data_IF_291467977925
#
_entry.id   IF_291467977925
#
_cell.length_a   1.000
_cell.length_b   1.000
_cell.length_c   1.000
_cell.angle_alpha   90.00
_cell.angle_beta   90.00
_cell.angle_gamma   90.00
#
_symmetry.space_group_name_H-M   'P 1'
#
loop_
_entity.id
_entity.type
_entity.pdbx_description
1 polymer ?
#
# COMPACT_ATOMS: atom_id res chain seq x y z
N UNK A 1 -10.42 33.05 -56.96
CA UNK A 1 -11.57 33.40 -55.46
C UNK A 1 -10.87 31.91 -54.67
N UNK A 2 -10.02 31.98 -53.71
CA UNK A 2 -9.82 30.74 -52.98
C UNK A 2 -11.07 30.25 -52.49
N UNK A 3 -11.17 28.98 -52.40
CA UNK A 3 -12.62 28.51 -51.53
C UNK A 3 -12.06 28.86 -49.98
N UNK A 4 -13.29 29.19 -49.46
CA UNK A 4 -12.88 29.47 -47.86
C UNK A 4 -12.45 27.96 -46.95
N UNK A 5 -11.43 27.95 -46.23
CA UNK A 5 -10.64 26.64 -46.03
C UNK A 5 -11.83 25.89 -45.37
N UNK A 6 -12.97 25.65 -44.59
CA UNK A 6 -14.00 25.44 -43.96
C UNK A 6 -14.53 24.60 -45.04
N UNK A 7 -14.87 24.79 -46.30
CA UNK A 7 -15.32 24.29 -47.45
C UNK A 7 -14.46 23.29 -47.98
N UNK A 8 -13.12 23.17 -47.73
CA UNK A 8 -12.24 22.21 -48.41
C UNK A 8 -11.83 21.64 -47.20
N UNK A 9 -12.09 21.70 -46.18
CA UNK A 9 -11.82 20.61 -44.90
C UNK A 9 -13.61 19.98 -44.86
N UNK A 10 -14.59 19.98 -44.98
CA UNK A 10 -15.57 19.71 -45.29
C UNK A 10 -15.79 18.47 -46.54
N UNK A 11 -15.03 19.31 -47.57
CA UNK A 11 -15.30 18.21 -48.56
C UNK A 11 -13.71 17.01 -48.48
N UNK A 12 -12.96 17.36 -47.99
CA UNK A 12 -11.84 16.31 -47.27
C UNK A 12 -12.52 15.25 -46.07
N UNK A 13 -13.64 15.36 -45.32
CA UNK A 13 -14.32 15.08 -44.61
C UNK A 13 -15.01 14.06 -45.21
N UNK A 14 -15.60 14.46 -46.04
CA UNK A 14 -16.66 14.08 -47.08
C UNK A 14 -16.09 12.59 -48.02
N UNK A 15 -14.80 12.98 -48.28
CA UNK A 15 -13.80 11.76 -49.19
C UNK A 15 -13.42 11.11 -48.60
N UNK A 16 -13.00 11.36 -47.32
CA UNK A 16 -12.77 10.05 -46.42
C UNK A 16 -13.48 9.37 -45.69
N UNK A 17 -15.17 9.81 -45.61
CA UNK A 17 -16.46 9.46 -45.17
C UNK A 17 -16.74 8.12 -46.43
N UNK A 18 -16.29 8.62 -47.48
CA UNK A 18 -17.18 7.93 -48.63
C UNK A 18 -16.14 6.62 -49.22
N UNK A 19 -15.08 7.33 -49.34
CA UNK A 19 -13.97 6.66 -50.00
C UNK A 19 -13.17 5.58 -48.79
N UNK A 20 -13.46 4.12 -49.30
CA UNK A 20 -12.54 3.12 -48.90
C UNK A 20 -11.35 3.21 -48.78
N UNK A 21 -10.73 3.22 -49.68
CA UNK A 21 -9.30 3.76 -49.67
C UNK A 21 -8.43 4.92 -49.00
N UNK A 22 -9.41 5.82 -49.01
CA UNK A 22 -9.36 7.04 -48.23
C UNK A 22 -9.28 6.73 -46.96
N UNK A 23 -10.24 6.57 -46.59
CA UNK A 23 -10.26 5.73 -45.02
C UNK A 23 -9.62 4.96 -44.15
N UNK A 24 -9.20 4.20 -45.51
CA UNK A 24 -7.42 3.20 -45.41
C UNK A 24 -6.18 3.59 -44.76
N UNK A 25 -6.25 4.98 -45.68
CA UNK A 25 -5.05 5.68 -45.86
C UNK A 25 -4.94 6.25 -44.39
N UNK A 26 -6.18 6.85 -43.90
CA UNK A 26 -6.18 7.77 -42.93
C UNK A 26 -6.35 6.57 -41.49
N UNK A 27 -6.77 5.90 -41.31
CA UNK A 27 -6.66 4.78 -40.80
C UNK A 27 -5.08 4.31 -40.72
N UNK A 28 -4.38 4.14 -41.39
CA UNK A 28 -2.86 3.52 -41.65
C UNK A 28 -1.95 4.94 -40.88
N UNK A 29 -2.47 5.74 -41.22
CA UNK A 29 -1.65 6.89 -40.57
C UNK A 29 -1.93 7.39 -39.49
N UNK A 30 -3.53 7.67 -38.67
CA UNK A 30 -3.81 7.33 -37.30
C UNK A 30 -2.82 6.63 -36.58
N UNK A 31 -2.91 5.05 -37.06
CA UNK A 31 -2.32 3.46 -36.94
C UNK A 31 -1.14 4.02 -36.51
N UNK A 32 -0.37 4.60 -37.42
CA UNK A 32 1.35 4.49 -37.60
C UNK A 32 1.77 5.11 -36.38
N UNK A 33 1.11 6.88 -35.84
CA UNK A 33 1.09 7.57 -35.22
C UNK A 33 0.39 7.17 -33.64
N UNK A 34 -0.66 6.41 -33.39
CA UNK A 34 -0.82 6.11 -32.23
C UNK A 34 -0.16 4.84 -31.69
N UNK A 35 -0.09 3.80 -32.52
CA UNK A 35 0.75 2.67 -32.24
C UNK A 35 1.93 2.56 -31.24
N UNK A 36 2.93 3.50 -31.83
CA UNK A 36 4.07 4.03 -30.65
C UNK A 36 4.01 4.47 -29.31
N UNK A 37 2.91 5.38 -29.49
CA UNK A 37 2.64 6.01 -27.83
C UNK A 37 1.68 4.91 -27.19
N UNK A 38 0.92 4.18 -28.03
CA UNK A 38 0.20 2.98 -26.96
C UNK A 38 1.31 2.38 -26.73
N UNK A 39 2.23 1.55 -27.04
CA UNK A 39 3.30 1.11 -26.87
C UNK A 39 4.05 1.85 -25.52
N UNK A 40 4.80 2.64 -26.17
CA UNK A 40 5.19 3.53 -24.84
C UNK A 40 4.88 3.23 -23.51
N UNK A 41 3.08 2.97 -23.20
CA UNK A 41 2.50 3.52 -22.21
C UNK A 41 2.18 2.03 -21.75
N UNK A 42 2.57 0.90 -22.48
CA UNK A 42 1.75 -0.17 -22.02
C UNK A 42 3.28 -0.47 -21.58
N UNK A 43 4.63 -0.22 -22.24
CA UNK A 43 5.62 -0.58 -21.56
C UNK A 43 6.04 -0.26 -20.08
N UNK A 44 5.47 1.53 -19.83
CA UNK A 44 5.72 2.35 -18.75
C UNK A 44 4.66 1.22 -17.69
N UNK A 45 3.41 1.16 -17.92
CA UNK A 45 2.57 0.17 -17.15
C UNK A 45 3.17 -1.21 -16.31
N UNK A 46 3.46 -2.14 -17.57
CA UNK A 46 4.64 -3.17 -17.46
C UNK A 46 5.80 -3.02 -16.51
N UNK A 47 6.28 -1.85 -16.44
CA UNK A 47 7.73 -1.28 -15.79
C UNK A 47 7.30 -1.13 -14.45
N UNK A 48 5.99 -0.49 -14.00
CA UNK A 48 5.50 0.19 -13.17
C UNK A 48 4.56 -1.21 -12.56
N UNK A 49 4.25 -2.27 -12.82
CA UNK A 49 3.64 -3.69 -12.74
C UNK A 49 4.66 -4.02 -11.77
N UNK A 50 5.60 -3.90 -12.63
CA UNK A 50 7.16 -5.37 -12.12
C UNK A 50 7.55 -4.24 -10.73
N UNK A 51 7.78 -3.20 -10.59
CA UNK A 51 8.12 -2.36 -9.91
C UNK A 51 7.57 -2.71 -8.44
N UNK A 52 5.80 -2.64 -8.33
CA UNK A 52 4.67 -3.23 -7.53
C UNK A 52 4.87 -4.86 -7.32
N UNK A 53 5.07 -5.34 -7.86
CA UNK A 53 5.19 -7.18 -7.59
C UNK A 53 6.21 -7.34 -7.14
N UNK A 54 7.91 -6.53 -7.08
CA UNK A 54 8.83 -6.33 -6.06
C UNK A 54 8.72 -6.15 -4.87
N UNK A 55 8.23 -4.90 -4.95
CA UNK A 55 7.54 -4.47 -3.62
C UNK A 55 6.31 -5.06 -2.70
N UNK A 56 5.81 -5.86 -3.31
CA UNK A 56 4.48 -6.36 -2.14
C UNK A 56 5.23 -8.03 -1.94
N UNK A 57 6.31 -8.46 -2.86
CA UNK A 57 7.26 -9.68 -2.47
C UNK A 57 7.95 -9.58 -1.67
N UNK A 58 8.47 -8.07 -1.38
CA UNK A 58 9.79 -7.64 -0.20
C UNK A 58 8.97 -7.32 1.19
N UNK A 59 7.57 -6.86 1.22
CA UNK A 59 6.83 -6.44 2.16
C UNK A 59 6.60 -8.06 2.59
N UNK A 60 6.07 -8.63 2.09
CA UNK A 60 5.40 -9.93 2.09
C UNK A 60 6.92 -10.96 3.27
N UNK A 61 8.03 -10.91 2.66
CA UNK A 61 8.99 -12.01 2.83
C UNK A 61 9.49 -11.05 4.16
N UNK A 62 9.74 -9.64 4.51
CA UNK A 62 9.95 -9.18 5.57
C UNK A 62 8.87 -9.35 6.90
N UNK A 63 7.35 -9.46 6.57
CA UNK A 63 6.30 -9.36 7.76
C UNK A 63 6.31 -11.28 7.93
N UNK A 64 6.31 -11.76 6.95
CA UNK A 64 5.96 -12.79 7.45
C UNK A 64 7.25 -14.42 7.10
N UNK A 65 8.15 -13.37 6.40
CA UNK A 65 9.77 -14.73 6.54
C UNK A 65 9.44 -15.50 5.33
N UNK A 66 10.02 -15.87 5.00
CA UNK A 66 10.00 -17.10 3.81
C UNK A 66 11.30 -17.23 3.39
N UNK A 67 11.28 -18.52 2.02
CA UNK A 67 12.64 -18.17 1.55
C UNK A 67 13.04 -17.15 0.40
N UNK A 68 14.20 -16.88 0.75
CA UNK A 68 14.64 -15.72 0.39
C UNK A 68 15.57 -16.73 -0.84
N UNK A 69 14.76 -16.28 -2.07
CA UNK A 69 15.41 -16.97 -3.56
C UNK A 69 16.68 -16.04 -4.12
N UNK A 70 18.07 -17.18 -4.38
CA UNK A 70 18.92 -16.61 -4.61
C UNK A 70 19.37 -15.51 -6.05
N UNK A 71 18.37 -15.64 -6.45
CA UNK A 71 18.13 -14.56 -7.70
C UNK A 71 17.67 -13.32 -7.08
N UNK A 72 16.98 -12.82 -5.69
CA UNK A 72 17.10 -11.80 -5.38
C UNK A 72 18.52 -10.78 -5.14
N UNK A 73 18.40 -9.61 -5.75
CA UNK A 73 19.97 -9.37 -5.60
C UNK A 73 20.59 -9.07 -4.27
N UNK A 74 21.41 -8.82 -3.85
CA UNK A 74 22.19 -9.21 -2.44
C UNK A 74 22.23 -8.13 -1.77
N UNK A 75 21.89 -7.09 -1.96
CA UNK A 75 21.44 -5.41 -1.59
C UNK A 75 20.04 -5.92 -1.03
N UNK A 76 18.96 -6.05 -1.94
CA UNK A 76 17.73 -6.23 -0.97
C UNK A 76 17.51 -7.40 -0.71
N UNK A 77 18.34 -8.71 -0.53
CA UNK A 77 18.09 -9.48 0.62
C UNK A 77 18.57 -8.85 1.87
N UNK A 78 19.54 -7.81 1.70
CA UNK A 78 19.82 -7.58 3.09
C UNK A 78 19.24 -6.27 3.83
N UNK A 79 18.22 -5.83 2.47
CA UNK A 79 17.25 -5.04 3.76
C UNK A 79 15.82 -5.55 3.90
N UNK A 80 15.88 -6.94 3.50
CA UNK A 80 14.79 -8.30 3.96
C UNK A 80 15.16 -8.51 5.36
N UNK A 81 16.48 -9.06 5.30
CA UNK A 81 16.74 -9.34 6.83
C UNK A 81 16.77 -8.82 7.41
N UNK A 82 17.30 -7.52 7.35
CA UNK A 82 17.15 -6.04 8.56
C UNK A 82 15.80 -6.01 8.59
N UNK A 83 15.10 -5.69 8.34
CA UNK A 83 13.69 -5.44 8.43
C UNK A 83 13.07 -6.70 9.22
N UNK A 84 13.25 -7.80 9.33
CA UNK A 84 13.26 -9.29 9.60
C UNK A 84 13.65 -9.08 11.41
N UNK A 85 15.07 -9.13 11.21
CA UNK A 85 15.60 -8.46 12.18
C UNK A 85 14.88 -7.43 13.48
N UNK A 86 14.96 -6.22 12.76
CA UNK A 86 14.38 -5.13 13.65
C UNK A 86 12.85 -5.24 14.01
N UNK A 87 11.85 -6.34 13.13
CA UNK A 87 10.42 -6.76 13.55
C UNK A 87 10.38 -7.39 14.51
N UNK A 88 11.53 -8.45 14.73
CA UNK A 88 11.64 -9.21 15.80
C UNK A 88 11.63 -8.42 16.91
N UNK A 89 12.55 -7.46 17.41
CA UNK A 89 13.08 -6.50 18.42
C UNK A 89 11.91 -5.41 18.89
N UNK A 90 11.21 -5.24 17.55
CA UNK A 90 9.75 -4.57 17.87
C UNK A 90 9.00 -5.37 18.69
N UNK A 91 8.70 -6.58 18.26
CA UNK A 91 7.43 -7.59 18.70
C UNK A 91 7.87 -7.60 20.34
N UNK A 92 9.08 -7.92 20.67
CA UNK A 92 9.59 -7.75 22.04
C UNK A 92 9.20 -6.67 22.50
N UNK A 93 9.72 -5.21 22.49
CA UNK A 93 9.47 -4.08 23.23
C UNK A 93 7.60 -3.66 23.06
N UNK A 94 7.26 -4.20 21.88
CA UNK A 94 5.68 -4.02 22.11
C UNK A 94 5.24 -5.02 23.08
N UNK A 95 5.66 -6.11 22.92
CA UNK A 95 5.06 -6.94 24.01
C UNK A 95 5.06 -6.87 25.42
N UNK A 96 5.85 -5.76 25.89
CA UNK A 96 6.58 -5.16 26.86
C UNK A 96 5.50 -3.84 27.24
N UNK A 97 5.06 -3.34 26.02
CA UNK A 97 4.27 -2.16 26.22
C UNK A 97 3.08 -2.49 26.14
N UNK A 98 2.49 -3.77 25.38
CA UNK A 98 0.70 -4.27 25.87
C UNK A 98 0.80 -4.64 26.83
N UNK A 99 1.29 -5.60 27.62
CA UNK A 99 1.53 -6.17 29.05
C UNK A 99 1.40 -4.89 30.02
N UNK A 100 1.88 -3.96 29.71
CA UNK A 100 1.40 -2.34 30.67
C UNK A 100 -0.15 -1.82 29.99
N UNK A 101 -0.17 -2.17 29.33
CA UNK A 101 -1.43 -1.31 28.54
C UNK A 101 -2.81 -2.42 29.36
N UNK A 102 -4.15 -1.10 29.94
CA UNK A 102 -4.88 -1.42 30.23
C UNK A 102 -6.05 -0.75 29.46
N UNK A 103 -6.06 0.16 28.56
CA UNK A 103 -7.05 0.60 27.28
C UNK A 103 -6.83 0.27 26.05
N UNK A 104 -6.43 -0.63 25.56
CA UNK A 104 -6.67 -1.46 24.07
C UNK A 104 -4.86 -1.79 24.11
N UNK A 105 -4.65 -1.80 22.75
CA UNK A 105 -3.24 -2.21 22.64
C UNK A 105 -2.92 -1.60 21.24
N UNK A 106 -1.30 -1.56 21.24
CA UNK A 106 -0.45 -0.51 19.88
C UNK A 106 -0.63 -2.09 19.05
N UNK A 107 -1.12 -1.44 18.02
CA UNK A 107 -0.99 -2.49 16.82
C UNK A 107 0.15 -2.59 16.01
N UNK A 108 0.68 -4.06 16.48
CA UNK A 108 2.41 -4.54 15.85
C UNK A 108 1.90 -3.96 14.33
N UNK A 109 1.58 -4.63 13.58
CA UNK A 109 1.34 -4.23 12.26
C UNK A 109 2.01 -3.39 11.65
N UNK A 110 0.86 -1.93 12.31
CA UNK A 110 1.09 -0.55 11.87
C UNK A 110 2.49 -0.41 12.03
N UNK A 111 2.94 -0.31 13.61
CA UNK A 111 4.22 -0.30 14.32
C UNK A 111 5.40 -0.21 13.12
N UNK A 112 4.96 -2.19 12.72
CA UNK A 112 6.57 -2.58 11.26
C UNK A 112 5.91 -1.55 10.55
N UNK A 113 4.59 -1.67 10.06
CA UNK A 113 4.76 -0.78 8.46
C UNK A 113 4.81 0.59 8.26
N UNK A 114 5.28 1.06 9.71
CA UNK A 114 5.27 2.79 9.88
C UNK A 114 6.76 2.77 9.78
N UNK A 115 7.57 1.60 10.72
CA UNK A 115 9.02 1.01 10.98
C UNK A 115 9.69 0.85 9.04
N UNK A 116 8.71 0.26 8.33
CA UNK A 116 9.18 -0.40 6.65
C UNK A 116 9.30 0.70 5.95
N UNK A 117 8.37 1.58 6.64
CA UNK A 117 8.37 2.97 5.30
C UNK A 117 9.51 3.73 5.43
N UNK A 118 9.93 3.91 6.55
CA UNK A 118 10.88 4.85 7.22
C UNK A 118 12.95 4.29 6.84
N UNK A 119 12.77 2.61 7.10
CA UNK A 119 14.21 2.01 7.05
C UNK A 119 14.32 1.28 6.20
N UNK A 120 13.39 1.06 5.15
CA UNK A 120 13.74 0.28 4.14
C UNK A 120 14.87 0.62 3.38
N UNK A 121 15.41 -0.15 2.75
CA UNK A 121 16.24 0.66 1.29
C UNK A 121 17.15 1.53 1.80
N UNK A 122 17.26 1.88 3.07
CA UNK A 122 18.18 3.26 4.08
C UNK A 122 19.44 2.48 4.42
N UNK A 123 20.64 3.27 4.13
CA UNK A 123 22.00 2.85 5.25
C UNK A 123 21.80 3.46 6.48
N UNK A 124 20.97 3.04 6.92
CA UNK A 124 21.10 3.10 8.75
C UNK A 124 21.61 2.58 9.55
N UNK A 125 22.62 3.15 10.50
CA UNK A 125 22.76 2.57 11.63
C UNK A 125 22.33 1.17 11.94
N UNK A 126 22.89 0.29 12.45
CA UNK A 126 21.99 -0.71 13.07
C UNK A 126 21.22 0.03 14.68
N UNK A 127 20.21 0.12 14.57
CA UNK A 127 19.79 0.41 15.45
C UNK A 127 19.60 -0.85 16.83
N UNK A 128 20.04 -0.14 18.86
CA UNK A 128 20.14 -1.23 19.45
C UNK A 128 18.59 -1.12 20.21
N UNK A 129 19.09 -2.00 21.27
CA UNK A 129 17.09 -2.24 22.39
C UNK A 129 16.75 -0.89 22.27
N UNK A 130 17.10 -0.14 23.16
CA UNK A 130 16.89 1.59 23.44
C UNK A 130 16.26 2.04 22.15
N UNK A 131 16.98 1.96 21.05
CA UNK A 131 16.53 2.88 19.68
C UNK A 131 15.09 2.38 19.47
N UNK A 132 14.85 1.27 19.48
CA UNK A 132 13.84 0.27 19.13
C UNK A 132 12.39 0.69 20.21
N UNK A 133 13.19 0.69 21.60
CA UNK A 133 12.17 1.72 22.13
C UNK A 133 11.75 2.68 22.55
N UNK A 134 12.71 3.75 22.28
CA UNK A 134 12.16 5.01 22.45
C UNK A 134 11.11 5.30 20.80
N UNK A 135 11.74 4.52 19.72
CA UNK A 135 10.78 4.08 18.36
C UNK A 135 9.16 3.66 18.88
N UNK A 136 9.40 2.67 19.28
CA UNK A 136 7.85 2.09 20.41
C UNK A 136 7.48 2.88 20.80
N UNK A 137 7.76 3.41 21.85
CA UNK A 137 7.51 4.96 22.33
C UNK A 137 6.80 5.99 22.00
N UNK A 138 7.25 6.13 21.03
CA UNK A 138 6.23 7.49 20.31
C UNK A 138 4.53 6.84 19.90
N UNK A 139 4.03 5.76 20.21
CA UNK A 139 2.99 5.05 19.82
C UNK A 139 1.96 5.06 21.08
N UNK A 140 2.72 5.13 22.51
CA UNK A 140 1.81 5.61 23.56
C UNK A 140 2.30 6.81 24.48
N UNK A 141 1.04 6.50 25.44
CA UNK A 141 1.32 8.15 26.85
C UNK A 141 1.32 6.74 28.15
N UNK A 142 1.95 7.63 28.52
CA UNK A 142 2.42 6.79 30.03
C UNK A 142 1.67 7.75 31.00
N UNK A 143 1.09 6.88 31.69
CA UNK A 143 -0.23 7.52 33.14
C UNK A 143 0.29 6.49 33.92
N UNK A 144 0.77 7.14 35.38
CA UNK A 144 0.70 7.09 36.30
C UNK A 144 -0.94 6.56 36.71
N UNK A 145 -1.21 5.24 37.42
CA UNK A 145 -2.57 5.07 38.20
C UNK A 145 -2.40 4.38 39.35
N UNK A 146 -3.33 4.42 40.61
CA UNK A 146 -3.83 3.93 41.37
C UNK A 146 -4.05 3.10 41.55
N UNK A 147 -3.93 1.83 42.60
CA UNK A 147 -4.56 0.49 42.57
C UNK A 147 -5.40 0.73 44.13
N UNK A 148 -6.03 -0.37 44.51
CA UNK A 148 -7.14 -0.57 45.56
C UNK A 148 -6.25 -0.31 46.81
N UNK A 149 -4.68 -0.93 46.56
CA UNK A 149 -4.10 -0.55 47.89
C UNK A 149 -3.49 1.00 48.38
N UNK A 150 -3.18 1.51 47.42
CA UNK A 150 -2.54 2.92 47.01
C UNK A 150 -1.32 3.04 46.57
N UNK A 151 -0.78 1.98 45.97
CA UNK A 151 0.18 1.75 44.99
C UNK A 151 0.18 2.25 43.70
N UNK A 152 1.38 3.14 43.39
CA UNK A 152 1.07 3.54 42.06
C UNK A 152 1.85 2.44 40.92
N UNK A 153 1.12 2.84 40.10
CA UNK A 153 2.35 2.23 38.97
C UNK A 153 1.69 2.36 37.19
N UNK A 154 2.83 2.45 36.50
CA UNK A 154 2.78 3.08 35.25
C UNK A 154 1.62 2.52 34.19
N UNK A 155 0.66 2.79 33.29
CA UNK A 155 0.09 2.26 32.31
C UNK A 155 0.60 2.53 31.03
N UNK A 156 0.76 2.18 29.79
CA UNK A 156 0.28 2.70 28.81
C UNK A 156 -0.84 2.64 28.11
N UNK A 157 -1.18 4.37 27.43
CA UNK A 157 -1.86 4.02 27.07
C UNK A 157 -1.30 4.42 24.98
N UNK A 158 -2.48 3.81 24.09
CA UNK A 158 -2.31 3.78 22.92
C UNK A 158 -2.61 5.26 22.31
N UNK A 159 -1.63 5.50 21.41
CA UNK A 159 -1.95 6.80 20.56
C UNK A 159 -2.59 6.52 19.59
N UNK A 160 -3.62 6.87 19.60
CA UNK A 160 -5.24 6.80 18.49
C UNK A 160 -4.82 7.52 16.75
N UNK A 161 -4.21 9.16 17.42
CA UNK A 161 -3.60 9.70 16.13
C UNK A 161 -2.48 9.65 15.59
N UNK A 162 -2.75 9.08 14.46
CA UNK A 162 -1.35 8.88 13.36
C UNK A 162 -0.77 10.33 13.75
N UNK A 163 -1.53 11.27 13.47
CA UNK A 163 -0.58 12.66 13.58
C UNK A 163 0.28 13.14 14.61
N UNK A 164 -0.54 12.63 15.85
CA UNK A 164 0.68 13.35 16.94
C UNK A 164 1.52 11.70 17.17
N UNK A 165 1.68 10.69 16.62
CA UNK A 165 2.57 9.52 16.93
C UNK A 165 3.47 10.10 15.41
N UNK A 166 3.39 10.66 14.35
CA UNK A 166 3.98 11.32 13.23
C UNK A 166 5.16 12.25 13.87
N UNK A 167 4.24 12.91 14.98
CA UNK A 167 5.11 14.40 15.42
C UNK A 167 6.18 13.76 16.33
N UNK A 168 6.22 12.73 17.37
CA UNK A 168 7.04 12.24 18.07
C UNK A 168 7.99 11.74 17.55
N UNK A 169 7.68 10.37 16.18
CA UNK A 169 8.70 9.83 15.15
C UNK A 169 9.94 11.01 14.76
N UNK A 170 8.99 11.79 13.93
CA UNK A 170 9.38 13.24 13.76
C UNK A 170 10.64 13.64 14.87
N UNK A 171 10.46 13.82 16.24
CA UNK A 171 11.19 14.27 17.14
C UNK A 171 11.94 13.53 17.33
N UNK A 172 12.20 12.06 17.90
CA UNK A 172 12.75 11.21 17.91
C UNK A 172 14.19 10.81 16.52
N UNK A 173 13.41 10.85 15.79
CA UNK A 173 14.76 10.32 14.70
C UNK A 173 15.64 11.53 13.86
N UNK A 174 15.15 12.90 14.69
CA UNK A 174 15.39 13.89 14.36
C UNK A 174 15.13 14.56 12.78
N UNK A 175 13.94 14.13 12.41
CA UNK A 175 13.68 14.52 11.05
C UNK A 175 12.14 14.33 10.76
N UNK A 176 11.79 15.50 9.87
CA UNK A 176 10.11 15.18 9.69
C UNK A 176 9.66 13.68 8.65
N UNK A 177 8.88 13.46 8.75
CA UNK A 177 7.84 12.27 8.81
C UNK A 177 7.24 12.83 7.17
N UNK A 178 7.58 12.54 6.21
CA UNK A 178 6.83 13.52 5.14
C UNK A 178 5.66 12.14 4.58
N UNK A 179 4.99 13.21 4.06
CA UNK A 179 3.74 12.56 3.51
C UNK A 179 3.81 11.30 2.63
N UNK A 180 4.78 11.32 1.92
CA UNK A 180 5.41 10.05 1.65
C UNK A 180 5.21 8.92 1.96
N UNK A 181 6.37 9.52 3.25
CA UNK A 181 6.31 8.10 4.23
C UNK A 181 5.14 7.67 4.49
N UNK A 182 4.07 8.41 5.32
CA UNK A 182 2.94 8.12 5.59
C UNK A 182 1.76 7.38 4.86
N UNK A 183 2.10 8.15 3.94
CA UNK A 183 1.46 7.17 2.43
C UNK A 183 1.97 5.29 2.12
N UNK A 184 3.23 5.44 2.43
CA UNK A 184 3.79 4.27 1.90
C UNK A 184 3.36 3.27 3.07
N UNK A 185 3.58 4.09 4.74
CA UNK A 185 3.24 3.05 5.47
C UNK A 185 1.37 2.60 5.63
N UNK A 186 0.97 3.67 5.02
CA UNK A 186 -0.48 3.09 4.99
C UNK A 186 -0.77 1.74 4.31
N UNK A 187 0.06 1.96 3.22
CA UNK A 187 -0.40 1.07 1.66
C UNK A 187 0.37 -0.55 2.43
N UNK A 188 1.15 -0.51 2.99
CA UNK A 188 2.02 -1.56 3.76
C UNK A 188 1.26 -2.02 4.62
N UNK A 189 0.66 -1.23 5.65
CA UNK A 189 -0.02 -1.39 6.53
C UNK A 189 -1.53 -2.55 5.96
N UNK A 190 -2.34 -1.71 4.90
CA UNK A 190 -3.05 -2.50 3.83
C UNK A 190 -2.87 -3.51 3.32
N UNK A 191 -1.69 -3.89 2.92
CA UNK A 191 -1.42 -4.87 2.56
C UNK A 191 -1.32 -5.97 3.58
N UNK A 192 -0.40 -5.77 4.42
CA UNK A 192 -0.39 -6.90 5.91
C UNK A 192 -1.44 -7.69 6.14
N UNK A 193 -2.40 -6.53 6.46
CA UNK A 193 -3.63 -6.43 7.17
C UNK A 193 -4.55 -6.90 6.30
N UNK A 194 -4.57 -6.82 5.07
CA UNK A 194 -5.81 -7.35 4.13
C UNK A 194 -4.91 -7.89 2.87
N UNK A 195 -4.34 -8.16 2.81
CA UNK A 195 -3.60 -9.44 1.38
C UNK A 195 -3.47 -8.62 0.05
N UNK A 196 -3.73 -7.36 -0.02
CA UNK A 196 -3.52 -6.52 -1.00
C UNK A 196 -3.70 -4.95 -0.95
N UNK A 197 -2.65 -4.26 -1.25
CA UNK A 197 -2.45 -2.98 -1.53
C UNK A 197 -3.83 -2.67 -2.78
N UNK A 198 -4.70 -1.72 -2.43
CA UNK A 198 -5.82 -1.05 -2.77
C UNK A 198 -5.42 -0.88 -4.56
N UNK A 199 -6.04 -1.05 -5.49
CA UNK A 199 -5.96 -0.50 -7.05
C UNK A 199 -6.05 1.19 -7.05
N UNK A 200 -5.24 2.07 -6.86
CA UNK A 200 -5.60 3.04 -7.44
C UNK A 200 -4.99 4.36 -6.58
N UNK A 201 -3.95 4.10 -5.40
CA UNK A 201 -3.35 4.78 -4.79
C UNK A 201 -3.64 6.04 -4.10
N UNK A 202 -5.03 6.26 -4.01
CA UNK A 202 -5.33 7.30 -3.15
C UNK A 202 -6.25 6.42 -1.99
N UNK A 203 -5.02 5.54 -1.09
CA UNK A 203 -5.91 4.54 0.20
C UNK A 203 -5.58 5.36 1.29
N UNK A 204 -6.63 6.30 1.72
CA UNK A 204 -7.38 6.54 2.61
C UNK A 204 -8.42 6.06 2.89
N UNK A 205 -8.14 4.31 3.34
CA UNK A 205 -9.23 4.41 4.22
C UNK A 205 -9.95 5.18 5.34
N UNK A 206 -10.83 5.91 4.95
CA UNK A 206 -10.50 7.11 5.85
C UNK A 206 -11.46 5.99 7.10
N UNK A 207 -10.63 6.50 8.61
CA UNK A 207 -11.03 6.16 9.97
C UNK A 207 -12.87 6.15 9.88
N UNK A 208 -13.23 7.14 9.47
CA UNK A 208 -14.83 7.23 9.47
C UNK A 208 -15.48 6.28 8.53
N UNK A 209 -14.62 5.39 7.59
CA UNK A 209 -15.61 4.60 6.60
C UNK A 209 -15.21 3.23 7.63
N UNK A 210 -15.15 3.14 8.80
CA UNK A 210 -15.00 1.96 9.56
C UNK A 210 -16.11 2.01 10.82
N UNK A 211 -16.62 3.72 10.83
CA UNK A 211 -17.36 3.68 11.72
C UNK A 211 -18.62 3.19 11.98
N UNK A 212 -19.45 2.04 11.18
CA UNK A 212 -20.26 1.80 11.38
C UNK A 212 -20.66 0.13 10.86
N UNK A 213 -19.81 -0.38 10.93
CA UNK A 213 -19.31 -1.91 10.70
C UNK A 213 -19.47 -1.99 9.06
N UNK A 214 -20.45 -1.85 8.67
CA UNK A 214 -20.62 -2.11 7.61
C UNK A 214 -19.25 -2.13 6.09
N UNK A 215 -18.49 -1.59 6.00
CA UNK A 215 -17.23 -1.41 5.59
C UNK A 215 -16.01 -2.74 6.13
N UNK A 216 -16.10 -2.62 7.64
CA UNK A 216 -15.50 -4.50 7.63
C UNK A 216 -16.19 -5.56 8.00
N UNK A 217 -17.56 -5.56 8.05
CA UNK A 217 -18.02 -6.59 7.15
C UNK A 217 -18.06 -6.92 6.09
N UNK A 218 -17.94 -5.90 4.95
CA UNK A 218 -17.90 -6.07 3.91
C UNK A 218 -16.70 -6.58 3.11
N UNK A 219 -15.25 -5.88 3.90
CA UNK A 219 -13.70 -6.67 3.94
C UNK A 219 -14.06 -8.00 4.11
N UNK A 220 -14.60 -8.41 5.36
CA UNK A 220 -14.32 -9.65 5.91
C UNK A 220 -14.58 -10.88 4.90
N UNK A 221 -16.57 -10.39 4.44
CA UNK A 221 -16.69 -10.86 3.32
C UNK A 221 -16.23 -11.23 1.96
N UNK A 222 -15.42 -9.65 1.58
CA UNK A 222 -14.88 -10.50 0.38
C UNK A 222 -13.16 -10.95 0.70
N UNK A 223 -12.44 -10.66 1.80
CA UNK A 223 -11.43 -11.34 1.75
C UNK A 223 -11.60 -13.04 1.89
N UNK A 224 -12.31 -13.81 2.20
CA UNK A 224 -12.85 -15.05 1.86
C UNK A 224 -12.43 -15.77 0.66
N UNK A 225 -12.86 -15.02 -0.59
CA UNK A 225 -12.40 -15.09 -1.53
C UNK A 225 -10.66 -15.23 -2.52
N UNK A 226 -10.03 -14.72 -1.60
CA UNK A 226 -8.89 -14.15 -1.65
C UNK A 226 -8.28 -15.70 -2.34
N UNK A 227 -7.50 -15.44 -3.53
CA UNK A 227 -6.69 -16.90 -4.00
C UNK A 227 -7.70 -17.85 -4.36
N UNK A 228 -9.29 -17.68 -4.87
CA UNK A 228 -9.76 -18.31 -5.95
C UNK A 228 -9.30 -18.48 -6.97
N UNK A 229 -9.65 -18.98 -8.18
CA UNK A 229 -9.42 -19.11 -9.39
C UNK A 229 -10.47 -18.14 -9.95
N UNK A 230 -9.74 -17.30 -10.85
CA UNK A 230 -10.38 -16.84 -11.82
C UNK A 230 -11.64 -17.53 -12.59
N UNK A 231 -12.54 -17.16 -12.97
CA UNK A 231 -13.26 -17.84 -13.63
C UNK A 231 -14.24 -16.67 -14.28
N UNK A 232 -13.95 -16.66 -15.97
CA UNK A 232 -14.83 -15.61 -16.65
C UNK A 232 -16.23 -16.16 -16.60
N UNK A 233 -17.56 -14.91 -16.47
CA UNK A 233 -18.76 -14.99 -15.94
C UNK A 233 -19.10 -15.61 -14.39
N UNK A 234 -18.32 -16.04 -13.71
CA UNK A 234 -18.37 -16.13 -12.65
C UNK A 234 -18.97 -15.18 -11.66
N UNK A 235 -19.65 -15.40 -10.63
CA UNK A 235 -20.37 -14.13 -9.61
C UNK A 235 -20.75 -14.87 -8.70
N UNK A 236 -20.37 -16.50 -7.98
CA UNK A 236 -20.65 -16.51 -6.79
C UNK A 236 -19.85 -17.51 -6.08
N UNK A 237 -19.65 -17.90 -5.25
CA UNK A 237 -19.16 -18.91 -4.60
C UNK A 237 -19.09 -20.27 -4.87
N UNK A 238 -19.97 -20.54 -5.81
CA UNK A 238 -20.16 -21.92 -6.44
C UNK A 238 -19.71 -21.61 -7.53
N UNK A 239 -19.30 -20.69 -8.28
CA UNK A 239 -18.89 -20.93 -9.47
C UNK A 239 -17.26 -19.86 -9.76
N UNK A 240 -17.17 -19.43 -8.57
CA UNK A 240 -15.90 -18.73 -8.07
C UNK A 240 -16.31 -17.53 -9.18
N UNK A 241 -15.40 -16.45 -9.41
CA UNK A 241 -15.58 -15.02 -9.94
C UNK A 241 -14.58 -14.35 -10.78
N UNK A 242 -15.01 -13.85 -11.66
CA UNK A 242 -14.56 -13.13 -12.42
C UNK A 242 -14.80 -11.30 -11.20
N UNK A 243 -13.72 -10.24 -12.53
CA UNK A 243 -13.83 -8.98 -11.51
C UNK A 243 -15.07 -8.62 -11.49
N UNK A 244 -16.07 -8.14 -12.52
CA UNK A 244 -17.40 -7.84 -12.39
C UNK A 244 -18.22 -8.29 -11.56
N UNK A 245 -18.39 -10.35 -11.62
CA UNK A 245 -19.17 -11.08 -10.71
C UNK A 245 -18.37 -10.83 -9.18
N UNK A 246 -17.16 -10.25 -8.98
CA UNK A 246 -17.30 -10.43 -7.21
C UNK A 246 -17.68 -9.05 -6.69
N UNK A 247 -17.07 -8.21 -7.59
CA UNK A 247 -17.69 -6.21 -7.10
C UNK A 247 -19.21 -6.53 -7.15
N UNK A 248 -20.21 -7.30 -7.33
CA UNK A 248 -21.52 -7.46 -7.75
C UNK A 248 -21.99 -8.62 -6.28
N UNK A 249 -21.27 -9.22 -6.07
CA UNK A 249 -21.62 -10.46 -5.04
C UNK A 249 -21.87 -9.93 -4.05
#
# INVERSE_FOLDING_TARGET
MAAPAAVVAVKAALTVATDRRARTAVLSVVAAILVPFILIIVVILCALSGTADHNTSAVNLAFNGGYLSSQIPPEYRMYIERMQEGFSDLDHVLSDINDMAEDGTVDADQVKAIFYSLFFGTDQPRMNGDDYREFADCFVTYEEREDEDGDTYMVAVPISDLQTVYTNLGSVLGRDITTENQTNAQRIYTLVKYGQALPGGSGLIPGEAMGDGSYGALMAEATKYIGWPYVWGGSSPATSFDCSGYVCW
#
